data_IF_087894717989
#
_entry.id   IF_087894717989
#
_cell.length_a   1.000
_cell.length_b   1.000
_cell.length_c   1.000
_cell.angle_alpha   90.00
_cell.angle_beta   90.00
_cell.angle_gamma   90.00
#
_symmetry.space_group_name_H-M   'P 1'
#
loop_
_entity.id
_entity.type
_entity.pdbx_description
1 polymer ?
#
# COMPACT_ATOMS: atom_id res chain seq x y z
N UNK A 1 -29.85 -3.76 15.78
CA UNK A 1 -29.12 -4.92 16.05
C UNK A 1 -29.34 -5.49 17.15
N UNK A 2 -29.17 -6.64 17.70
CA UNK A 2 -28.90 -7.39 19.00
C UNK A 2 -28.16 -7.08 19.56
N UNK A 3 -27.57 -6.82 20.89
CA UNK A 3 -26.64 -6.61 21.45
C UNK A 3 -25.45 -8.28 21.20
N UNK A 4 -26.39 -9.04 21.34
CA UNK A 4 -25.63 -10.20 21.41
C UNK A 4 -25.13 -10.19 20.13
N UNK A 5 -26.00 -10.29 18.96
CA UNK A 5 -25.38 -9.90 17.52
C UNK A 5 -24.36 -9.02 17.31
N UNK A 6 -24.07 -7.83 17.87
CA UNK A 6 -23.37 -6.61 17.88
C UNK A 6 -21.87 -6.95 18.50
N UNK A 7 -21.76 -8.08 19.45
CA UNK A 7 -20.57 -8.32 20.45
C UNK A 7 -19.83 -9.19 19.87
N UNK A 8 -20.93 -10.21 18.98
CA UNK A 8 -20.22 -11.37 18.32
C UNK A 8 -19.89 -11.26 16.95
N UNK A 9 -20.24 -10.13 16.81
CA UNK A 9 -20.12 -9.76 15.19
C UNK A 9 -18.20 -8.75 15.25
N UNK A 10 -17.90 -8.90 16.43
CA UNK A 10 -16.51 -7.57 16.97
C UNK A 10 -17.14 -6.29 16.02
N UNK A 11 -18.14 -5.47 16.45
CA UNK A 11 -18.51 -4.52 16.36
C UNK A 11 -19.30 -4.11 14.36
N UNK A 12 -19.37 -5.37 14.01
CA UNK A 12 -19.90 -5.46 12.90
C UNK A 12 -19.16 -6.22 11.45
N UNK A 13 -17.67 -6.07 12.04
CA UNK A 13 -16.70 -7.28 10.74
C UNK A 13 -17.47 -8.71 10.30
N UNK A 14 -17.87 -8.97 11.37
CA UNK A 14 -18.43 -10.68 10.91
C UNK A 14 -19.64 -10.49 9.83
N UNK A 15 -19.92 -9.44 9.52
CA UNK A 15 -21.09 -9.03 8.72
C UNK A 15 -20.64 -8.60 6.80
N UNK A 16 -19.00 -8.41 6.99
CA UNK A 16 -18.15 -7.84 6.08
C UNK A 16 -18.67 -9.03 4.96
N UNK A 17 -18.71 -8.55 3.42
CA UNK A 17 -19.08 -9.64 2.58
C UNK A 17 -18.02 -10.46 2.45
N UNK A 18 -18.02 -11.49 1.90
CA UNK A 18 -16.74 -12.71 1.83
C UNK A 18 -16.23 -12.74 2.41
N UNK A 19 -15.62 -13.96 2.99
CA UNK A 19 -14.45 -14.85 4.34
C UNK A 19 -14.94 -13.49 5.68
N UNK A 20 -15.94 -13.54 6.15
CA UNK A 20 -16.11 -12.60 7.59
C UNK A 20 -15.28 -13.46 8.76
N UNK A 21 -14.49 -14.47 8.56
CA UNK A 21 -13.60 -15.02 9.62
C UNK A 21 -12.33 -14.05 9.40
N UNK A 22 -11.96 -14.09 8.07
CA UNK A 22 -10.71 -13.41 7.84
C UNK A 22 -10.70 -11.76 8.28
N UNK A 23 -11.66 -10.70 8.08
CA UNK A 23 -12.36 -9.93 8.93
C UNK A 23 -12.06 -9.78 10.84
N UNK A 24 -12.62 -10.59 10.95
CA UNK A 24 -12.27 -11.08 12.43
C UNK A 24 -10.91 -11.57 13.03
N UNK A 25 -10.15 -11.69 12.19
CA UNK A 25 -8.90 -12.40 12.33
C UNK A 25 -8.22 -10.65 12.12
N UNK A 26 -8.39 -10.21 11.55
CA UNK A 26 -7.47 -9.19 11.45
C UNK A 26 -7.20 -8.12 12.25
N UNK A 27 -8.34 -7.50 13.07
CA UNK A 27 -7.86 -6.81 14.27
C UNK A 27 -6.88 -7.29 15.42
N UNK A 28 -6.41 -8.60 15.33
CA UNK A 28 -5.50 -8.74 16.61
C UNK A 28 -3.91 -8.06 15.90
N UNK A 29 -3.88 -8.72 14.50
CA UNK A 29 -2.92 -8.67 13.82
C UNK A 29 -1.98 -6.96 13.58
N UNK A 30 -3.47 -6.18 13.50
CA UNK A 30 -3.41 -4.58 12.99
C UNK A 30 -3.24 -3.85 14.39
N UNK A 31 -3.80 -4.30 15.47
CA UNK A 31 -3.32 -3.72 16.38
C UNK A 31 -2.21 -4.24 17.54
N UNK A 32 -1.90 -5.50 17.01
CA UNK A 32 -0.29 -6.00 18.19
C UNK A 32 0.61 -5.09 17.26
N UNK A 33 0.69 -5.08 15.90
CA UNK A 33 1.73 -4.50 15.19
C UNK A 33 1.74 -2.55 15.46
N UNK A 34 0.47 -2.19 15.92
CA UNK A 34 0.48 -0.88 16.09
C UNK A 34 0.99 -0.76 17.37
N UNK A 35 0.39 -1.54 18.31
CA UNK A 35 0.76 -1.31 19.92
C UNK A 35 2.89 -1.25 20.09
N UNK A 36 2.87 -2.60 19.25
CA UNK A 36 4.51 -2.80 19.20
C UNK A 36 5.61 -2.16 18.80
N UNK A 37 4.61 -1.24 17.47
CA UNK A 37 5.48 -0.15 17.11
C UNK A 37 5.45 1.43 18.08
N UNK A 38 4.20 1.30 17.95
CA UNK A 38 4.43 2.69 18.62
C UNK A 38 4.63 3.18 20.25
N UNK A 39 4.59 1.71 21.26
CA UNK A 39 4.53 1.94 22.34
C UNK A 39 5.49 0.51 22.94
N UNK A 40 5.70 -0.03 22.30
CA UNK A 40 6.64 -1.46 22.35
C UNK A 40 6.61 -2.58 23.05
N UNK A 41 6.74 -3.66 23.31
CA UNK A 41 6.17 -5.16 23.36
C UNK A 41 5.41 -5.08 24.66
N UNK A 42 5.48 -3.97 25.84
CA UNK A 42 4.07 -4.26 27.11
C UNK A 42 3.02 -3.61 26.78
N UNK A 43 2.65 -2.42 25.88
CA UNK A 43 2.04 -2.61 25.27
C UNK A 43 0.84 -3.63 24.35
N UNK A 44 1.56 -3.70 23.52
CA UNK A 44 1.14 -5.34 22.51
C UNK A 44 0.66 -6.33 23.20
N UNK A 45 1.21 -6.91 24.52
CA UNK A 45 1.48 -7.81 25.25
C UNK A 45 -0.27 -7.36 26.08
N UNK A 46 -0.35 -6.32 26.21
CA UNK A 46 -1.77 -5.91 27.06
C UNK A 46 -2.98 -5.84 26.17
N UNK A 47 -2.29 -4.90 25.01
CA UNK A 47 -4.06 -5.19 24.20
C UNK A 47 -4.10 -6.52 23.58
N UNK A 48 -2.85 -7.42 22.85
CA UNK A 48 -3.61 -8.89 22.88
C UNK A 48 -4.27 -9.79 23.99
N UNK A 49 -3.42 -9.50 25.12
CA UNK A 49 -4.33 -9.94 26.56
C UNK A 49 -6.12 -9.60 26.59
N UNK A 50 -5.62 -8.42 26.40
CA UNK A 50 -7.37 -7.66 26.64
C UNK A 50 -8.61 -8.74 25.08
N UNK A 51 -7.71 -8.23 24.06
CA UNK A 51 -8.79 -8.86 23.23
C UNK A 51 -9.01 -10.40 23.39
N UNK A 52 -7.51 -11.59 23.62
CA UNK A 52 -7.97 -12.56 23.83
C UNK A 52 -9.08 -12.84 25.08
N UNK A 53 -8.86 -12.34 26.10
CA UNK A 53 -9.98 -12.03 27.18
C UNK A 53 -11.24 -11.77 27.20
N UNK A 54 -11.27 -10.72 26.20
CA UNK A 54 -12.76 -9.78 26.09
C UNK A 54 -13.60 -11.14 25.10
N UNK A 55 -13.02 -11.13 24.33
CA UNK A 55 -13.37 -11.69 23.28
C UNK A 55 -13.73 -13.23 23.32
N UNK A 56 -12.82 -14.25 24.24
CA UNK A 56 -13.34 -15.57 24.79
C UNK A 56 -14.84 -15.64 25.60
N UNK A 57 -14.61 -14.39 26.83
CA UNK A 57 -15.91 -14.09 27.45
C UNK A 57 -17.17 -13.58 26.62
N UNK A 58 -16.84 -12.88 25.43
CA UNK A 58 -17.67 -12.86 24.58
C UNK A 58 -18.28 -13.75 23.67
N UNK A 59 -17.89 -14.54 23.43
CA UNK A 59 -18.25 -16.15 22.89
C UNK A 59 -18.91 -17.24 23.46
N UNK A 60 -17.97 -17.18 24.84
CA UNK A 60 -18.89 -18.20 25.48
C UNK A 60 -20.28 -17.60 26.04
N UNK A 61 -20.09 -16.82 26.39
CA UNK A 61 -21.61 -16.32 27.08
C UNK A 61 -22.57 -16.07 25.84
N UNK A 62 -22.36 -15.12 24.66
CA UNK A 62 -23.24 -14.35 23.87
C UNK A 62 -23.18 -15.42 22.84
N UNK A 63 -22.56 -16.00 21.83
CA UNK A 63 -22.99 -17.02 21.05
C UNK A 63 -24.01 -18.10 21.21
N UNK A 64 -24.31 -19.21 22.47
CA UNK A 64 -25.63 -19.72 22.26
C UNK A 64 -26.58 -18.90 22.14
N UNK A 65 -26.60 -17.55 22.33
CA UNK A 65 -28.14 -16.54 22.13
C UNK A 65 -27.92 -16.45 20.69
N UNK A 66 -26.93 -16.28 20.13
CA UNK A 66 -27.12 -16.20 18.59
C UNK A 66 -27.55 -17.38 17.50
N UNK A 67 -26.78 -18.50 18.19
CA UNK A 67 -26.98 -19.98 17.72
C UNK A 67 -28.17 -20.25 17.90
N UNK A 68 -29.15 -19.46 18.99
CA UNK A 68 -30.30 -19.86 18.94
C UNK A 68 -31.27 -19.00 17.95
N UNK A 69 -31.52 -17.90 18.04
CA UNK A 69 -31.75 -16.55 17.13
C UNK A 69 -31.56 -16.97 15.20
N UNK A 70 -30.40 -17.67 15.25
CA UNK A 70 -29.73 -18.22 13.96
C UNK A 70 -30.79 -19.78 13.53
N UNK A 71 -30.83 -20.60 14.71
CA UNK A 71 -31.16 -21.98 14.05
C UNK A 71 -29.79 -22.57 13.57
N UNK A 72 -28.35 -21.69 13.17
CA UNK A 72 -27.12 -22.39 12.87
C UNK A 72 -26.32 -22.71 14.16
N UNK A 73 -25.66 -23.72 14.45
CA UNK A 73 -24.63 -24.18 15.20
C UNK A 73 -23.66 -22.79 14.98
N UNK A 74 -23.01 -23.36 14.03
CA UNK A 74 -21.85 -21.86 13.96
C UNK A 74 -22.59 -20.61 13.10
N UNK A 75 -22.66 -19.85 13.12
CA UNK A 75 -23.14 -18.65 12.30
C UNK A 75 -21.79 -18.15 11.60
N UNK A 76 -21.13 -18.41 10.80
CA UNK A 76 -20.16 -17.80 10.15
C UNK A 76 -20.10 -16.01 10.28
N UNK A 77 -21.18 -15.60 10.89
CA UNK A 77 -20.93 -13.73 11.78
C UNK A 77 -20.53 -13.84 12.84
N UNK A 78 -20.74 -14.51 13.40
CA UNK A 78 -20.16 -14.41 14.74
C UNK A 78 -18.06 -14.97 14.52
N UNK A 79 -17.49 -13.66 14.79
CA UNK A 79 -16.18 -13.60 14.31
C UNK A 79 -14.79 -13.31 15.69
N UNK A 80 -15.88 -13.86 17.12
CA UNK A 80 -15.43 -13.03 18.38
C UNK A 80 -14.27 -14.42 18.64
N UNK A 81 -14.96 -15.84 18.16
CA UNK A 81 -13.56 -16.75 18.07
C UNK A 81 -12.31 -16.52 17.58
N UNK A 82 -12.42 -15.88 16.23
CA UNK A 82 -11.24 -15.83 15.31
C UNK A 82 -11.07 -14.97 15.74
N UNK A 83 -11.09 -13.83 16.06
CA UNK A 83 -10.48 -12.58 17.26
C UNK A 83 -10.07 -13.15 18.19
N UNK A 84 -9.87 -14.02 19.03
CA UNK A 84 -9.78 -14.42 20.38
C UNK A 84 -8.39 -15.72 20.32
N UNK A 85 -8.84 -16.49 19.07
CA UNK A 85 -7.94 -17.36 18.21
C UNK A 85 -6.36 -16.72 17.72
N UNK A 86 -6.22 -15.47 16.84
CA UNK A 86 -5.49 -15.05 16.54
C UNK A 86 -4.87 -13.90 17.13
N UNK A 87 -5.45 -13.36 18.48
CA UNK A 87 -4.69 -12.84 19.59
C UNK A 87 -4.13 -13.80 20.26
N UNK A 88 -4.74 -14.91 20.80
CA UNK A 88 -3.58 -16.23 21.28
C UNK A 88 -2.80 -16.32 20.63
N UNK A 89 -2.46 -16.75 19.24
CA UNK A 89 -1.53 -17.12 18.22
C UNK A 89 -0.28 -16.29 18.34
N UNK A 90 -0.72 -14.61 18.55
CA UNK A 90 -0.13 -13.42 18.75
C UNK A 90 1.07 -13.59 19.50
N UNK A 91 -0.26 -13.69 20.79
CA UNK A 91 0.44 -13.48 21.66
C UNK A 91 1.37 -14.36 22.15
N UNK A 92 1.04 -16.22 22.27
CA UNK A 92 2.21 -16.93 21.94
C UNK A 92 3.42 -16.93 21.10
N UNK A 93 3.35 -16.09 20.16
CA UNK A 93 4.17 -16.03 19.14
C UNK A 93 5.60 -15.02 19.87
N UNK A 94 4.41 -13.75 20.21
CA UNK A 94 5.90 -13.06 20.60
C UNK A 94 6.07 -13.31 22.41
N UNK A 95 5.79 -13.90 22.67
CA UNK A 95 5.87 -14.26 24.26
C UNK A 95 6.76 -14.82 24.20
N UNK A 96 7.04 -16.30 23.27
CA UNK A 96 7.91 -17.33 22.93
C UNK A 96 8.92 -17.14 22.03
N UNK A 97 8.70 -16.02 21.06
CA UNK A 97 9.82 -16.20 20.27
C UNK A 97 9.57 -14.16 19.60
N UNK A 98 9.97 -13.35 20.59
CA UNK A 98 9.92 -11.69 19.97
C UNK A 98 10.98 -11.61 18.87
N UNK A 99 11.68 -11.88 18.53
CA UNK A 99 12.56 -11.92 17.84
C UNK A 99 12.44 -11.06 16.25
N UNK A 100 11.01 -11.74 15.81
CA UNK A 100 11.22 -11.23 14.30
C UNK A 100 10.62 -10.05 14.13
N UNK A 101 10.84 -8.97 14.85
CA UNK A 101 9.58 -7.79 14.54
C UNK A 101 8.51 -8.01 14.16
N UNK A 102 7.63 -6.73 15.05
CA UNK A 102 5.85 -6.40 15.19
C UNK A 102 5.73 -7.05 13.59
N UNK A 103 5.82 -6.14 12.67
CA UNK A 103 5.31 -6.56 11.56
C UNK A 103 5.39 -8.06 10.53
N UNK A 104 6.22 -8.40 10.95
CA UNK A 104 6.39 -10.01 10.17
C UNK A 104 5.64 -10.77 11.06
N UNK A 105 6.10 -10.39 12.62
CA UNK A 105 5.32 -11.53 14.02
C UNK A 105 3.53 -11.23 13.10
N UNK A 106 3.24 -10.27 13.00
CA UNK A 106 1.82 -9.56 12.94
C UNK A 106 1.26 -10.21 11.65
N UNK A 107 2.02 -10.02 10.50
CA UNK A 107 1.73 -11.02 9.44
C UNK A 107 1.81 -12.62 9.22
N UNK A 108 3.07 -13.05 9.39
CA UNK A 108 2.72 -14.52 9.62
C UNK A 108 1.78 -15.24 10.97
N UNK A 109 1.88 -14.63 11.85
CA UNK A 109 0.60 -14.90 12.78
C UNK A 109 -0.97 -14.72 12.43
N UNK A 110 -1.10 -13.89 11.56
CA UNK A 110 -2.50 -13.58 11.17
C UNK A 110 -2.59 -14.87 9.96
N UNK A 111 -1.66 -15.01 9.07
CA UNK A 111 -1.81 -15.93 7.94
C UNK A 111 -1.85 -17.64 8.50
N UNK A 112 -0.39 -17.95 9.30
CA UNK A 112 -0.66 -19.31 10.29
C UNK A 112 -1.96 -19.28 11.23
N UNK A 113 -2.01 -18.44 11.83
CA UNK A 113 -3.54 -18.84 12.48
C UNK A 113 -4.91 -19.07 11.35
N UNK A 114 -4.90 -18.14 9.99
CA UNK A 114 -6.16 -18.88 9.04
C UNK A 114 -5.74 -19.85 8.47
N UNK A 115 -5.09 -20.34 8.45
CA UNK A 115 -4.38 -21.31 7.47
C UNK A 115 -4.94 -22.75 8.63
N UNK A 116 -4.39 -22.44 9.98
CA UNK A 116 -5.06 -23.43 10.96
C UNK A 116 -6.48 -23.61 11.12
N UNK A 117 -6.69 -22.54 11.25
CA UNK A 117 -8.46 -22.27 11.25
C UNK A 117 -9.63 -22.71 10.47
N UNK A 118 -8.45 -22.47 8.63
CA UNK A 118 -9.43 -23.05 7.56
C UNK A 118 -9.19 -24.75 7.48
N UNK A 119 -8.08 -24.95 8.30
CA UNK A 119 -7.78 -26.67 7.92
C UNK A 119 -8.19 -27.57 8.96
N UNK A 120 -8.05 -27.20 10.52
CA UNK A 120 -8.47 -27.52 11.43
C UNK A 120 -8.21 -28.88 11.53
N UNK A 121 -6.80 -28.96 11.63
CA UNK A 121 -5.74 -30.09 11.74
C UNK A 121 -6.70 -31.08 12.93
N UNK A 122 -6.16 -32.58 13.44
CA UNK A 122 -6.17 -33.09 14.55
C UNK A 122 -5.15 -32.33 16.06
N UNK A 123 -6.09 -32.26 16.82
CA UNK A 123 -7.42 -32.40 17.58
C UNK A 123 -8.39 -31.33 17.22
N UNK A 124 -7.73 -30.03 16.88
CA UNK A 124 -9.06 -28.88 16.69
C UNK A 124 -10.17 -29.44 16.40
N UNK A 125 -10.62 -30.04 15.16
CA UNK A 125 -12.01 -30.61 14.66
C UNK A 125 -12.82 -31.37 15.28
N UNK A 126 -11.94 -32.27 16.93
CA UNK A 126 -13.10 -32.39 17.89
C UNK A 126 -13.50 -31.67 18.88
N UNK A 127 -12.72 -30.51 19.25
CA UNK A 127 -13.01 -29.36 19.90
C UNK A 127 -14.79 -29.08 19.49
N UNK A 128 -15.08 -28.57 18.60
CA UNK A 128 -16.16 -28.76 17.48
C UNK A 128 -17.73 -29.15 18.37
N UNK A 129 -16.76 -30.86 19.27
CA UNK A 129 -17.95 -31.11 19.76
C UNK A 129 -18.69 -30.81 21.08
N UNK A 130 -18.03 -29.87 21.62
CA UNK A 130 -17.86 -29.32 22.62
C UNK A 130 -19.20 -28.30 23.20
N UNK A 131 -20.00 -27.91 23.82
CA UNK A 131 -21.59 -27.55 24.34
C UNK A 131 -21.02 -26.06 24.16
N UNK A 132 -21.99 -25.71 23.60
CA UNK A 132 -22.32 -24.09 23.18
C UNK A 132 -21.45 -23.18 22.68
N UNK A 133 -21.10 -22.50 23.35
CA UNK A 133 -20.09 -21.31 22.98
C UNK A 133 -19.07 -22.09 23.06
N UNK A 134 -18.29 -22.73 24.06
CA UNK A 134 -17.15 -23.88 23.89
C UNK A 134 -16.75 -24.13 22.22
N UNK A 135 -17.71 -24.97 21.67
CA UNK A 135 -17.78 -25.56 20.62
C UNK A 135 -17.53 -24.97 19.39
N UNK A 136 -17.44 -23.50 19.90
CA UNK A 136 -17.17 -22.38 18.58
C UNK A 136 -15.71 -21.81 19.01
N UNK A 137 -15.30 -21.94 20.68
CA UNK A 137 -14.28 -20.87 20.82
C UNK A 137 -13.15 -22.00 20.44
N UNK A 138 -13.18 -23.11 21.12
CA UNK A 138 -12.40 -23.95 21.63
C UNK A 138 -11.25 -24.52 20.23
N UNK A 139 -11.71 -24.63 18.98
CA UNK A 139 -11.20 -24.59 18.18
C UNK A 139 -10.11 -24.10 17.30
N UNK A 140 -10.51 -22.76 17.44
CA UNK A 140 -10.01 -21.51 17.12
C UNK A 140 -8.82 -21.25 18.28
N UNK A 141 -9.32 -21.21 19.48
CA UNK A 141 -8.07 -21.36 20.43
C UNK A 141 -6.54 -22.28 20.18
N UNK A 142 -7.50 -23.84 19.62
CA UNK A 142 -6.29 -24.88 19.47
C UNK A 142 -5.69 -24.46 18.15
N UNK A 143 -6.07 -24.05 17.13
CA UNK A 143 -5.87 -23.52 15.81
C UNK A 143 -4.46 -22.02 16.16
N UNK A 144 -4.67 -21.62 17.24
CA UNK A 144 -3.95 -20.64 17.82
C UNK A 144 -2.60 -21.27 18.19
N UNK A 145 -3.12 -22.04 18.85
CA UNK A 145 -1.82 -23.14 19.57
C UNK A 145 -1.04 -23.67 18.44
N UNK A 146 -1.47 -23.90 17.43
CA UNK A 146 -0.95 -24.78 16.41
C UNK A 146 0.08 -24.19 15.91
N UNK A 147 -0.48 -22.75 15.74
CA UNK A 147 0.51 -21.86 14.89
C UNK A 147 1.52 -21.48 15.17
N UNK A 148 1.34 -21.03 17.14
CA UNK A 148 2.21 -20.57 18.02
C UNK A 148 3.22 -22.21 17.88
N UNK A 149 2.91 -23.20 18.30
CA UNK A 149 4.21 -24.31 18.07
C UNK A 149 4.64 -24.97 16.71
N UNK A 150 4.02 -24.46 15.68
CA UNK A 150 4.74 -24.91 13.96
C UNK A 150 5.49 -23.33 13.85
N UNK A 151 4.99 -22.03 14.97
CA UNK A 151 6.00 -20.62 14.63
C UNK A 151 7.66 -21.55 15.30
N UNK A 152 7.33 -21.77 16.68
CA UNK A 152 8.55 -22.52 17.19
C UNK A 152 9.25 -23.80 16.87
N UNK A 153 8.37 -24.54 16.13
CA UNK A 153 9.39 -25.63 15.62
C UNK A 153 10.12 -25.06 14.57
N UNK A 154 9.69 -23.86 13.77
CA UNK A 154 10.39 -23.27 12.53
C UNK A 154 11.76 -22.67 13.14
N UNK A 155 11.30 -21.90 14.30
CA UNK A 155 12.16 -20.92 15.38
C UNK A 155 13.82 -22.02 15.84
N UNK A 156 13.04 -23.44 16.21
CA UNK A 156 13.93 -24.21 16.60
C UNK A 156 14.71 -25.10 15.26
N UNK A 157 14.52 -25.29 14.50
CA UNK A 157 14.90 -25.45 13.15
C UNK A 157 15.74 -24.65 12.27
N UNK A 158 15.87 -23.22 12.59
CA UNK A 158 16.46 -22.39 11.85
C UNK A 158 15.79 -21.89 9.97
N UNK A 159 14.57 -22.10 10.29
CA UNK A 159 13.85 -21.94 9.48
C UNK A 159 13.11 -20.66 9.45
N UNK A 160 12.99 -19.75 10.50
CA UNK A 160 12.39 -18.34 10.57
C UNK A 160 14.15 -17.85 9.93
N UNK A 161 15.45 -17.81 10.96
CA UNK A 161 15.96 -17.01 9.86
C UNK A 161 16.63 -17.41 8.66
N UNK A 162 16.07 -18.57 8.01
CA UNK A 162 16.24 -18.98 6.32
C UNK A 162 14.84 -17.78 6.19
N UNK A 163 13.64 -17.80 6.39
CA UNK A 163 12.58 -16.96 6.38
C UNK A 163 12.87 -15.41 6.90
N UNK A 164 13.53 -15.09 7.75
CA UNK A 164 13.65 -13.39 7.52
C UNK A 164 15.10 -13.02 6.71
N UNK A 165 16.05 -14.02 6.28
CA UNK A 165 17.13 -13.93 5.58
C UNK A 165 15.82 -14.01 4.05
N UNK A 166 15.46 -14.63 4.15
CA UNK A 166 14.68 -15.09 2.53
C UNK A 166 13.55 -13.22 2.40
N UNK A 167 13.05 -13.10 3.78
CA UNK A 167 12.45 -11.35 3.67
C UNK A 167 13.40 -10.40 4.25
N UNK A 168 14.73 -10.37 4.22
CA UNK A 168 15.49 -9.40 4.37
C UNK A 168 15.57 -8.30 5.75
N UNK A 169 14.89 -9.54 6.57
CA UNK A 169 14.97 -8.03 8.08
C UNK A 169 16.56 -8.27 8.63
N UNK A 170 17.22 -9.20 8.06
CA UNK A 170 18.39 -9.31 8.63
C UNK A 170 19.48 -8.04 8.27
N UNK A 171 19.41 -6.88 7.77
CA UNK A 171 19.89 -5.56 7.28
C UNK A 171 20.63 -5.74 6.23
N UNK A 172 20.47 -6.70 5.02
CA UNK A 172 20.88 -7.10 4.22
C UNK A 172 20.06 -6.97 3.08
N UNK A 173 19.58 -6.47 1.81
CA UNK A 173 18.48 -6.60 0.52
C UNK A 173 18.26 -8.17 0.60
N UNK A 174 17.58 -8.65 0.45
CA UNK A 174 16.86 -10.30 0.27
C UNK A 174 16.13 -10.03 -1.23
N UNK A 175 16.25 -10.85 -2.08
CA UNK A 175 14.97 -11.53 -2.76
C UNK A 175 13.68 -11.35 -2.74
N UNK A 176 13.47 -11.40 -1.41
CA UNK A 176 12.03 -11.75 -0.81
C UNK A 176 11.60 -10.18 -0.01
N UNK A 177 12.52 -9.29 0.43
CA UNK A 177 12.24 -7.85 0.54
C UNK A 177 12.23 -6.91 -0.77
N UNK A 178 13.14 -7.67 -1.78
CA UNK A 178 12.66 -6.86 -2.78
C UNK A 178 11.62 -7.30 -3.83
N UNK A 179 11.05 -8.29 -3.94
CA UNK A 179 9.73 -8.43 -3.76
C UNK A 179 8.48 -8.19 -3.61
N UNK A 180 8.48 -7.82 -2.04
CA UNK A 180 7.96 -7.03 -1.36
C UNK A 180 7.80 -5.99 -1.64
N UNK A 181 9.13 -5.05 -1.28
CA UNK A 181 9.12 -3.71 -1.54
C UNK A 181 8.49 -3.28 -3.29
N UNK A 182 8.57 -4.20 -4.24
CA UNK A 182 8.36 -4.41 -6.43
C UNK A 182 6.47 -4.34 -5.79
N UNK A 183 5.79 -5.15 -4.63
CA UNK A 183 4.55 -5.48 -4.65
C UNK A 183 4.21 -3.83 -3.95
N UNK A 184 4.96 -3.47 -3.20
CA UNK A 184 4.31 -2.04 -2.55
C UNK A 184 4.08 -1.36 -3.67
N UNK A 185 5.15 -0.73 -4.41
CA UNK A 185 5.26 0.54 -5.58
C UNK A 185 4.28 -0.27 -6.78
N UNK A 186 4.02 -1.47 -7.10
CA UNK A 186 3.18 -1.46 -8.33
C UNK A 186 1.91 -1.31 -7.45
N UNK A 187 1.30 -1.57 -6.65
CA UNK A 187 0.11 -1.11 -5.85
C UNK A 187 -0.24 0.32 -5.63
N UNK A 188 0.57 0.73 -5.03
CA UNK A 188 0.63 2.26 -3.89
C UNK A 188 1.14 2.77 -5.67
N UNK A 189 1.71 2.93 -6.73
CA UNK A 189 2.21 4.05 -7.87
C UNK A 189 1.03 5.04 -8.60
N UNK A 190 0.12 3.97 -8.27
CA UNK A 190 -0.93 4.53 -9.69
C UNK A 190 -2.35 4.59 -8.31
N UNK A 191 -2.41 4.46 -7.14
CA UNK A 191 -3.44 4.28 -6.43
C UNK A 191 -2.48 6.38 -5.72
N UNK A 192 -3.51 7.15 -5.29
CA UNK A 192 -3.22 8.23 -4.98
C UNK A 192 -2.97 8.20 -3.77
N UNK A 193 -2.08 7.13 -3.22
CA UNK A 193 -1.80 6.91 -1.90
C UNK A 193 0.26 7.35 -1.64
N UNK A 194 0.31 7.66 -2.50
CA UNK A 194 1.84 8.26 -2.42
C UNK A 194 2.92 6.69 -2.23
N UNK A 195 3.31 6.06 -3.84
CA UNK A 195 4.24 5.24 -3.43
C UNK A 195 6.01 4.75 -2.88
N UNK A 196 6.46 6.46 -3.08
CA UNK A 196 7.90 7.23 -2.47
C UNK A 196 7.29 6.60 -0.70
N UNK A 197 6.09 7.26 -0.27
CA UNK A 197 6.23 7.10 1.07
C UNK A 197 6.24 5.74 1.37
N UNK A 198 5.43 5.18 0.86
CA UNK A 198 5.26 3.88 1.92
C UNK A 198 6.54 3.05 0.88
N UNK A 199 7.72 3.51 0.20
CA UNK A 199 8.80 2.54 0.42
C UNK A 199 9.41 2.91 1.05
N UNK A 200 9.79 4.36 1.62
CA UNK A 200 10.30 4.79 3.00
C UNK A 200 9.65 4.35 4.23
N UNK A 201 8.49 4.02 4.16
CA UNK A 201 8.02 3.78 5.50
C UNK A 201 8.83 2.43 5.66
N UNK A 202 8.15 1.65 4.64
CA UNK A 202 8.63 -0.56 5.03
C UNK A 202 10.24 0.02 5.35
N UNK A 203 11.21 0.43 4.65
CA UNK A 203 12.40 0.87 4.40
C UNK A 203 13.03 1.44 6.12
N UNK A 204 12.08 2.24 6.39
CA UNK A 204 12.13 2.58 7.98
C UNK A 204 12.36 1.91 9.12
N UNK A 205 11.43 0.57 8.91
CA UNK A 205 11.24 -0.45 9.46
C UNK A 205 11.85 -1.81 9.16
N UNK A 206 12.62 -1.82 8.38
CA UNK A 206 13.41 -2.71 8.06
C UNK A 206 14.99 -2.43 8.78
N UNK A 207 15.21 -3.81 9.42
CA UNK A 207 16.41 -3.34 10.27
C UNK A 207 17.81 -3.27 9.56
N UNK A 208 18.75 -2.59 9.76
CA UNK A 208 19.78 -2.52 8.84
C UNK A 208 19.67 -1.47 7.95
N UNK A 209 18.95 -1.34 7.09
CA UNK A 209 18.55 -0.46 6.22
C UNK A 209 18.49 1.02 5.63
N UNK A 210 19.86 1.06 5.75
CA UNK A 210 19.64 3.21 5.58
C UNK A 210 18.76 3.37 4.52
N UNK A 211 17.82 3.96 4.34
CA UNK A 211 16.93 4.55 3.67
C UNK A 211 17.62 5.38 2.36
N UNK A 212 18.70 6.35 3.15
CA UNK A 212 19.60 6.84 2.27
C UNK A 212 20.73 6.52 1.38
N UNK A 213 21.12 4.88 1.24
CA UNK A 213 21.68 4.66 0.22
C UNK A 213 21.54 4.69 -1.10
N UNK A 214 22.45 4.76 -1.61
CA UNK A 214 22.62 5.10 -2.88
C UNK A 214 21.77 3.77 -3.68
N UNK A 215 22.45 2.52 -3.04
CA UNK A 215 21.73 1.42 -3.40
C UNK A 215 20.33 1.04 -3.40
N UNK A 216 19.74 1.48 -2.77
CA UNK A 216 18.24 1.78 -2.21
C UNK A 216 17.80 2.83 -2.92
N UNK A 217 18.36 3.84 -3.71
CA UNK A 217 17.41 5.05 -4.52
C UNK A 217 18.14 4.48 -5.53
N UNK A 218 18.47 3.79 -5.88
CA UNK A 218 18.54 2.57 -7.53
C UNK A 218 17.67 1.78 -7.69
N UNK A 219 17.35 0.89 -6.59
CA UNK A 219 16.37 -0.47 -6.98
C UNK A 219 14.77 0.32 -6.13
N UNK A 220 14.97 1.77 -5.85
CA UNK A 220 13.09 2.69 -5.71
C UNK A 220 13.03 2.43 -7.17
N UNK A 221 14.56 2.98 -8.15
CA UNK A 221 14.33 3.70 -9.29
C UNK A 221 13.94 2.43 -10.18
N UNK A 222 14.52 1.26 -9.84
CA UNK A 222 14.08 0.15 -10.88
C UNK A 222 12.33 -0.62 -10.71
N UNK A 223 12.06 0.11 -9.73
CA UNK A 223 10.93 -0.38 -9.09
C UNK A 223 9.79 0.34 -9.84
N UNK A 224 10.28 1.58 -9.93
CA UNK A 224 9.57 2.63 -10.64
C UNK A 224 9.67 2.41 -12.05
N UNK A 225 10.45 2.00 -12.92
CA UNK A 225 10.85 1.88 -13.92
C UNK A 225 10.09 0.74 -14.27
N UNK A 226 10.04 -0.33 -13.43
CA UNK A 226 8.94 -1.60 -13.51
C UNK A 226 7.08 -0.98 -13.48
N UNK A 227 6.83 -0.10 -12.97
CA UNK A 227 5.92 0.33 -13.03
C UNK A 227 5.58 1.24 -14.20
N UNK A 228 6.70 2.04 -14.66
CA UNK A 228 6.58 2.48 -15.94
C UNK A 228 5.94 1.30 -17.07
N UNK A 229 6.74 0.09 -16.98
CA UNK A 229 6.01 -1.09 -17.98
C UNK A 229 4.85 -1.74 -18.19
N UNK A 230 3.87 -1.38 -16.68
CA UNK A 230 2.63 -2.02 -16.76
C UNK A 230 1.73 -0.23 -17.19
N UNK A 231 1.74 1.00 -16.96
CA UNK A 231 1.22 1.82 -17.98
C UNK A 231 1.76 1.58 -19.38
N UNK A 232 3.10 1.42 -20.32
CA UNK A 232 3.12 1.02 -21.37
C UNK A 232 1.93 -0.25 -22.07
N UNK A 233 2.13 -1.44 -21.05
CA UNK A 233 1.54 -2.45 -21.13
C UNK A 233 -0.33 -2.29 -21.14
N UNK A 234 -0.90 -1.79 -20.25
CA UNK A 234 -2.13 -0.88 -19.85
C UNK A 234 -2.51 -0.24 -20.65
N UNK A 235 -1.84 0.83 -21.26
CA UNK A 235 -2.41 2.05 -22.14
C UNK A 235 -1.87 1.43 -23.77
N UNK A 236 -1.01 0.36 -23.90
CA UNK A 236 -0.59 0.18 -25.47
C UNK A 236 -1.20 0.42 -26.38
N UNK A 237 -2.89 0.28 -26.98
CA UNK A 237 -3.68 -0.06 -27.80
C UNK A 237 -3.82 2.31 -27.77
N UNK A 238 -4.41 2.67 -26.73
CA UNK A 238 -4.26 3.92 -26.80
C UNK A 238 -3.22 4.89 -27.07
N UNK A 239 -1.68 4.27 -26.36
CA UNK A 239 -0.58 4.80 -27.23
C UNK A 239 -0.38 4.94 -28.59
N UNK A 240 -0.96 3.74 -29.33
CA UNK A 240 -0.38 3.48 -30.43
C UNK A 240 -1.15 4.21 -31.23
N UNK A 241 -2.35 4.31 -30.94
CA UNK A 241 -3.64 5.47 -31.27
C UNK A 241 -3.27 6.55 -31.54
N UNK A 242 -2.75 7.29 -30.47
CA UNK A 242 -2.12 8.90 -30.36
C UNK A 242 -0.91 8.82 -30.76
N UNK A 243 0.22 8.03 -30.73
CA UNK A 243 1.22 8.59 -31.63
C UNK A 243 0.70 7.95 -33.30
N UNK A 244 0.22 7.07 -33.39
CA UNK A 244 -0.37 7.54 -35.10
C UNK A 244 -1.21 8.32 -35.12
N UNK A 245 -1.69 9.29 -34.65
CA UNK A 245 -2.62 10.90 -34.70
C UNK A 245 -1.54 11.55 -34.72
N UNK A 246 -0.45 11.61 -34.10
CA UNK A 246 0.46 12.59 -33.43
C UNK A 246 1.52 12.58 -35.00
N UNK A 247 1.60 11.33 -35.40
CA UNK A 247 2.33 11.51 -36.89
C UNK A 247 1.80 11.75 -38.10
N UNK A 248 0.12 11.76 -38.21
CA UNK A 248 -0.86 12.41 -38.89
C UNK A 248 -0.86 13.66 -39.35
N UNK A 249 -0.84 13.98 -37.95
CA UNK A 249 -0.62 15.57 -37.51
C UNK A 249 0.71 16.26 -38.20
N UNK A 250 1.75 15.61 -38.03
CA UNK A 250 2.72 16.38 -37.96
C UNK A 250 2.77 15.91 -40.04
N UNK A 251 2.28 15.19 -40.26
CA UNK A 251 2.29 15.00 -42.26
C UNK A 251 1.10 15.60 -42.72
N UNK A 252 0.60 16.65 -41.54
CA UNK A 252 -0.61 17.37 -42.52
C UNK A 252 -0.68 18.18 -43.34
N UNK A 253 0.92 18.87 -42.80
CA UNK A 253 1.43 20.19 -43.96
C UNK A 253 0.54 21.30 -43.52
N UNK A 254 -0.03 21.51 -42.35
CA UNK A 254 -0.67 22.35 -41.59
C UNK A 254 0.54 23.39 -41.08
N UNK A 255 0.48 24.96 -40.67
CA UNK A 255 1.63 25.48 -39.75
C UNK A 255 1.32 25.13 -38.70
N UNK A 256 2.40 25.31 -37.81
CA UNK A 256 2.46 24.96 -36.63
C UNK A 256 1.53 24.92 -35.55
N UNK A 257 0.79 26.43 -35.88
CA UNK A 257 -0.37 26.99 -34.71
C UNK A 257 -1.64 25.86 -35.54
N UNK A 258 -1.62 25.97 -36.52
CA UNK A 258 -2.77 25.76 -37.37
C UNK A 258 -3.32 23.98 -36.69
N UNK A 259 -1.73 23.34 -36.32
CA UNK A 259 -1.70 22.61 -35.80
C UNK A 259 -2.01 21.81 -34.87
N UNK A 260 -1.47 22.92 -33.66
CA UNK A 260 -2.02 22.74 -32.30
C UNK A 260 -3.39 22.82 -31.90
N UNK A 261 -4.37 23.70 -33.16
CA UNK A 261 -5.43 24.14 -32.47
C UNK A 261 -6.40 23.69 -33.13
N UNK A 262 -6.13 22.52 -34.30
CA UNK A 262 -6.81 21.29 -35.05
C UNK A 262 -6.90 20.12 -34.83
N UNK A 263 -5.72 19.96 -34.43
CA UNK A 263 -5.59 18.44 -33.92
C UNK A 263 -5.29 17.83 -32.82
N UNK A 264 -6.07 17.37 -31.81
CA UNK A 264 -6.01 17.17 -30.79
C UNK A 264 -4.87 16.36 -29.98
N UNK A 265 -4.14 15.48 -30.71
CA UNK A 265 -3.17 14.78 -30.33
C UNK A 265 -1.71 15.52 -30.15
N UNK A 266 -1.73 16.35 -31.50
CA UNK A 266 -0.34 17.15 -30.98
C UNK A 266 -0.82 18.44 -30.37
N UNK A 267 -1.58 18.88 -29.88
CA UNK A 267 -2.22 19.44 -28.68
C UNK A 267 -1.48 19.08 -27.50
N UNK A 268 -2.01 17.67 -26.84
CA UNK A 268 -1.72 16.97 -25.91
C UNK A 268 -0.66 16.82 -25.86
N UNK A 269 0.57 16.61 -26.42
CA UNK A 269 1.62 16.34 -26.75
C UNK A 269 2.31 17.36 -26.44
N UNK A 270 1.84 18.58 -26.92
CA UNK A 270 2.77 20.08 -26.65
C UNK A 270 2.45 20.34 -24.82
N UNK A 271 1.13 20.27 -24.60
CA UNK A 271 0.98 20.34 -22.96
C UNK A 271 1.81 19.18 -22.26
N UNK A 272 1.59 18.02 -22.69
CA UNK A 272 2.82 16.98 -21.54
C UNK A 272 4.06 17.22 -21.88
N UNK A 273 4.47 17.83 -23.10
CA UNK A 273 6.16 18.38 -22.88
C UNK A 273 6.29 19.45 -21.86
N UNK A 274 5.08 20.54 -21.67
CA UNK A 274 5.32 21.87 -20.98
C UNK A 274 5.61 21.21 -19.67
N UNK A 275 4.13 20.44 -19.31
CA UNK A 275 4.13 19.97 -17.76
C UNK A 275 5.20 18.82 -17.40
N UNK A 276 6.08 18.06 -17.93
CA UNK A 276 7.00 17.39 -18.09
C UNK A 276 8.46 18.64 -18.13
N UNK A 277 8.53 19.42 -18.93
CA UNK A 277 9.64 20.66 -19.10
C UNK A 277 9.94 21.10 -17.21
N UNK A 278 7.91 21.90 -17.22
CA UNK A 278 8.62 22.34 -15.26
C UNK A 278 8.48 21.72 -14.45
N UNK A 279 8.12 20.44 -14.41
CA UNK A 279 9.07 19.37 -13.93
C UNK A 279 9.82 19.03 -13.48
N UNK A 280 10.90 19.33 -14.40
CA UNK A 280 12.16 19.59 -14.95
C UNK A 280 12.84 20.97 -14.63
N UNK A 281 12.51 21.69 -14.71
CA UNK A 281 12.89 22.91 -14.43
C UNK A 281 12.64 22.99 -12.79
N UNK A 282 11.85 22.76 -12.40
CA UNK A 282 11.15 22.80 -10.28
C UNK A 282 12.07 21.93 -9.85
N UNK A 283 12.26 21.00 -10.62
CA UNK A 283 13.27 19.05 -9.73
C UNK A 283 14.84 20.23 -9.95
N UNK A 284 15.67 21.14 -10.46
CA UNK A 284 16.87 21.16 -10.63
C UNK A 284 16.54 22.67 -9.70
N UNK A 285 15.69 23.43 -9.83
CA UNK A 285 15.28 24.64 -9.20
C UNK A 285 15.91 24.28 -7.03
N UNK A 286 14.75 23.41 -7.31
CA UNK A 286 14.76 22.81 -5.62
C UNK A 286 15.35 21.67 -5.58
N UNK A 287 16.07 20.51 -6.01
CA UNK A 287 16.90 19.40 -5.87
C UNK A 287 17.56 19.84 -4.28
N UNK A 288 18.22 19.98 -3.47
CA UNK A 288 18.55 20.22 -2.54
C UNK A 288 17.86 20.19 -1.21
N UNK A 289 16.45 20.90 -1.59
CA UNK A 289 15.68 20.52 -0.51
C UNK A 289 14.94 19.46 -0.70
N UNK A 290 14.37 19.16 -1.63
CA UNK A 290 13.73 17.70 -2.13
C UNK A 290 14.58 16.46 -1.60
N UNK A 291 15.90 16.55 -2.01
CA UNK A 291 16.99 15.32 -1.69
C UNK A 291 16.96 15.13 -0.54
N UNK A 292 16.97 16.08 0.28
CA UNK A 292 16.92 16.27 2.11
C UNK A 292 15.70 16.11 3.04
N UNK A 293 14.82 15.80 2.18
CA UNK A 293 13.02 15.58 3.00
C UNK A 293 12.27 13.92 2.84
N UNK A 294 13.70 13.37 2.54
CA UNK A 294 13.67 11.97 3.13
C UNK A 294 13.32 11.30 4.53
N UNK A 295 12.63 11.88 5.47
CA UNK A 295 12.29 11.53 6.61
C UNK A 295 11.11 10.87 6.75
N UNK A 296 10.70 9.93 7.96
CA UNK A 296 9.25 9.55 8.14
C UNK A 296 8.79 10.71 8.45
N UNK A 297 9.15 11.30 9.26
CA UNK A 297 8.42 12.39 9.87
C UNK A 297 7.87 13.36 8.42
N UNK A 298 8.76 13.88 7.63
CA UNK A 298 8.30 14.57 6.49
C UNK A 298 7.14 13.72 5.51
N UNK A 299 7.66 12.46 5.27
CA UNK A 299 6.26 11.32 4.84
C UNK A 299 5.02 11.62 5.23
N UNK A 300 5.15 11.73 6.53
CA UNK A 300 3.93 11.77 7.03
C UNK A 300 2.73 13.17 7.06
N UNK A 301 4.15 14.50 7.08
CA UNK A 301 3.34 15.15 6.95
C UNK A 301 2.60 15.33 5.20
N UNK A 302 3.61 15.16 4.69
CA UNK A 302 3.53 15.21 3.41
C UNK A 302 2.16 14.21 2.99
N UNK A 303 1.84 13.21 3.44
CA UNK A 303 0.71 12.37 3.29
C UNK A 303 -0.75 12.89 3.59
N UNK A 304 -0.50 13.89 5.09
CA UNK A 304 -1.75 14.87 5.31
C UNK A 304 -1.83 15.65 3.98
N UNK A 305 -0.75 16.20 3.15
CA UNK A 305 -1.03 16.86 2.20
C UNK A 305 -1.63 16.47 0.89
N UNK A 306 -1.36 15.07 0.59
CA UNK A 306 -2.36 14.09 -0.25
C UNK A 306 -3.60 13.83 0.03
N UNK A 307 -3.57 13.69 1.03
CA UNK A 307 -4.81 13.79 1.73
C UNK A 307 -5.79 15.02 1.69
N UNK A 308 -5.50 15.93 2.11
CA UNK A 308 -5.80 17.47 1.91
C UNK A 308 -6.77 17.51 0.58
N UNK A 309 -5.27 17.28 -0.47
CA UNK A 309 -5.84 17.64 -2.37
C UNK A 309 -6.89 16.39 -2.75
N UNK A 310 -6.91 15.15 -1.82
CA UNK A 310 -7.64 14.15 -1.97
C UNK A 310 -9.21 14.99 -2.10
N UNK A 311 -9.39 15.15 -0.70
CA UNK A 311 -10.78 15.73 -0.33
C UNK A 311 -11.04 16.88 -1.31
N UNK A 312 -10.17 18.29 -1.64
CA UNK A 312 -10.29 18.79 -2.66
C UNK A 312 -11.02 18.83 -3.51
N UNK A 313 -10.04 17.97 -4.07
CA UNK A 313 -10.71 17.59 -5.29
C UNK A 313 -11.81 16.45 -5.95
N UNK A 314 -12.35 15.94 -4.86
CA UNK A 314 -13.30 14.99 -4.45
C UNK A 314 -14.46 15.71 -4.73
N UNK A 315 -14.62 17.04 -3.75
CA UNK A 315 -15.24 17.97 -3.81
C UNK A 315 -15.50 19.23 -4.77
N UNK A 316 -15.05 18.66 -6.04
CA UNK A 316 -14.71 19.09 -7.17
C UNK A 316 -15.47 18.74 -8.62
N UNK A 317 -16.53 19.32 -9.37
CA UNK A 317 -17.02 18.65 -10.85
C UNK A 317 -16.10 19.47 -11.74
N UNK A 318 -15.25 18.71 -11.89
CA UNK A 318 -14.74 19.27 -13.56
C UNK A 318 -15.11 18.98 -14.80
N UNK A 319 -15.72 19.48 -15.78
CA UNK A 319 -16.73 20.27 -16.71
C UNK A 319 -15.72 20.13 -18.30
N UNK A 320 -14.52 20.83 -18.04
CA UNK A 320 -13.99 20.94 -19.19
C UNK A 320 -13.42 20.04 -19.98
N UNK A 321 -13.01 19.92 -21.01
CA UNK A 321 -13.16 18.69 -22.07
C UNK A 321 -11.48 18.93 -21.77
N UNK A 322 -10.76 18.13 -23.20
CA UNK A 322 -9.32 18.19 -23.81
C UNK A 322 -8.85 19.78 -24.88
N UNK A 323 -10.31 20.46 -25.11
CA UNK A 323 -10.38 21.52 -26.01
C UNK A 323 -9.71 23.09 -25.17
N UNK A 324 -10.23 22.44 -23.60
CA UNK A 324 -10.21 23.44 -22.72
C UNK A 324 -8.95 23.74 -22.34
N UNK A 325 -8.11 22.25 -22.82
CA UNK A 325 -6.82 22.24 -21.84
C UNK A 325 -5.87 23.28 -22.12
N UNK A 326 -5.50 24.60 -21.53
CA UNK A 326 -4.22 25.58 -22.20
C UNK A 326 -3.12 24.78 -21.23
N UNK A 327 -1.92 26.31 -21.54
CA UNK A 327 -0.81 25.96 -21.34
C UNK A 327 -0.56 26.28 -19.76
N UNK A 328 -1.45 27.52 -19.49
CA UNK A 328 -1.20 27.62 -18.13
C UNK A 328 -1.53 26.33 -16.78
N UNK A 329 -2.90 25.92 -17.67
CA UNK A 329 -2.94 24.45 -16.63
C UNK A 329 -2.19 23.52 -16.80
N UNK A 330 -1.47 22.96 -17.69
CA UNK A 330 -0.09 22.11 -17.65
C UNK A 330 1.09 22.57 -17.23
N UNK A 331 1.36 23.77 -16.78
CA UNK A 331 2.45 24.41 -16.18
C UNK A 331 2.01 24.47 -14.87
N UNK A 332 0.37 24.46 -14.27
CA UNK A 332 0.38 23.99 -12.94
C UNK A 332 0.01 22.68 -13.15
N UNK A 333 0.01 21.96 -13.33
CA UNK A 333 0.19 20.60 -12.95
C UNK A 333 1.23 19.98 -13.43
N UNK A 334 2.18 20.48 -14.18
CA UNK A 334 3.89 20.44 -13.88
C UNK A 334 4.62 20.52 -12.80
N UNK A 335 3.82 21.79 -11.73
CA UNK A 335 4.18 22.15 -10.81
C UNK A 335 3.61 21.42 -9.67
N UNK A 336 2.97 20.85 -9.53
CA UNK A 336 2.53 19.79 -8.52
C UNK A 336 3.35 18.51 -9.12
N UNK A 337 3.50 17.79 -10.30
CA UNK A 337 4.32 16.98 -10.24
C UNK A 337 5.54 16.99 -9.68
N UNK A 338 5.66 18.17 -9.76
CA UNK A 338 7.82 18.65 -9.69
C UNK A 338 7.68 18.71 -7.64
N UNK A 339 6.61 19.28 -7.12
CA UNK A 339 6.15 19.00 -6.39
C UNK A 339 5.89 17.84 -5.00
N UNK A 340 5.45 16.60 -6.09
CA UNK A 340 5.00 15.36 -5.85
C UNK A 340 6.55 14.61 -6.24
N UNK A 341 7.98 15.37 -6.40
CA UNK A 341 9.36 14.43 -6.12
C UNK A 341 9.12 14.02 -4.40
N UNK A 342 8.95 15.47 -3.32
CA UNK A 342 8.77 15.09 -2.13
C UNK A 342 7.68 13.41 -1.78
N UNK A 343 8.78 12.49 -1.07
CA UNK A 343 8.01 11.47 -0.41
C UNK A 343 6.98 11.66 0.49
N UNK A 344 6.04 10.90 0.29
CA UNK A 344 4.42 11.14 0.90
C UNK A 344 3.59 11.83 0.43
N UNK A 345 4.53 12.50 -1.03
CA UNK A 345 3.36 13.12 -1.87
C UNK A 345 2.85 12.05 -3.20
N UNK A 346 1.64 12.18 -3.39
CA UNK A 346 1.19 11.15 -4.39
C UNK A 346 1.50 11.93 -5.76
N UNK A 347 2.43 11.20 -6.76
CA UNK A 347 2.16 11.98 -8.12
C UNK A 347 1.05 12.07 -8.94
N UNK A 348 0.58 10.83 -8.69
CA UNK A 348 -0.92 10.42 -9.37
C UNK A 348 -2.21 11.55 -8.74
N UNK A 349 -1.62 11.59 -7.51
CA UNK A 349 -2.57 12.27 -6.61
C UNK A 349 -2.14 13.45 -6.81
N UNK A 350 -1.79 14.28 -6.86
CA UNK A 350 -1.07 15.45 -7.07
C UNK A 350 -1.68 16.00 -8.17
N UNK A 351 -1.32 15.65 -9.75
CA UNK A 351 -1.70 15.69 -10.88
C UNK A 351 -3.08 15.50 -11.09
N UNK A 352 -3.57 14.72 -11.24
CA UNK A 352 -5.06 14.74 -11.23
C UNK A 352 -5.78 15.42 -10.22
N UNK A 353 -5.69 15.34 -9.03
CA UNK A 353 -6.19 16.00 -8.18
C UNK A 353 -5.94 17.82 -9.22
N UNK A 354 -4.46 18.12 -9.30
CA UNK A 354 -4.52 19.42 -10.02
C UNK A 354 -5.33 19.59 -11.11
N UNK A 355 -5.45 18.74 -11.72
CA UNK A 355 -6.13 18.98 -12.80
C UNK A 355 -7.37 19.15 -13.04
N UNK A 356 -8.01 18.15 -12.14
CA UNK A 356 -9.75 18.29 -11.02
C UNK A 356 -9.89 19.74 -10.88
N UNK A 357 -9.15 20.28 -10.25
CA UNK A 357 -9.23 21.93 -9.49
C UNK A 357 -9.30 22.64 -10.10
N UNK A 358 -8.76 22.39 -11.19
CA UNK A 358 -8.58 23.62 -12.56
C UNK A 358 -10.01 23.21 -13.53
N UNK A 359 -10.82 22.37 -13.42
CA UNK A 359 -11.68 21.81 -13.78
C UNK A 359 -12.08 20.98 -14.91
N UNK A 360 -11.31 20.28 -14.92
CA UNK A 360 -11.27 18.92 -16.02
C UNK A 360 -12.09 17.86 -15.24
N UNK A 361 -12.91 17.21 -16.80
CA UNK A 361 -13.05 15.93 -16.32
C UNK A 361 -12.13 14.79 -16.13
N UNK A 362 -12.61 14.19 -14.45
CA UNK A 362 -11.50 13.17 -13.88
C UNK A 362 -11.47 11.98 -15.54
N UNK A 363 -11.55 11.75 -16.63
CA UNK A 363 -11.42 11.14 -17.28
C UNK A 363 -10.23 11.68 -17.98
N UNK A 364 -10.19 12.55 -18.47
CA UNK A 364 -8.93 13.31 -18.64
C UNK A 364 -7.59 13.54 -18.14
N UNK A 365 -8.38 14.21 -16.70
CA UNK A 365 -7.37 14.20 -15.79
C UNK A 365 -6.20 13.01 -15.92
N UNK A 366 -6.94 11.96 -15.56
CA UNK A 366 -6.32 10.09 -15.21
C UNK A 366 -5.23 9.98 -16.34
N UNK A 367 -6.08 10.27 -17.83
CA UNK A 367 -5.13 9.94 -18.88
C UNK A 367 -4.53 10.87 -19.27
N UNK A 368 -4.14 12.41 -18.92
CA UNK A 368 -2.90 13.02 -18.92
C UNK A 368 -2.06 12.79 -18.06
N UNK A 369 -2.34 12.97 -16.91
CA UNK A 369 -1.87 12.47 -15.29
C UNK A 369 -0.39 11.29 -16.17
N UNK A 370 -1.51 10.14 -16.43
CA UNK A 370 -0.49 9.25 -16.93
C UNK A 370 0.25 9.22 -17.85
N UNK A 371 0.27 10.12 -18.82
CA UNK A 371 0.80 10.42 -19.89
C UNK A 371 1.86 10.92 -19.80
N UNK A 372 1.90 12.10 -18.77
CA UNK A 372 3.22 12.98 -17.86
C UNK A 372 3.84 12.40 -17.25
N UNK A 373 3.46 10.93 -16.68
CA UNK A 373 4.36 10.60 -15.53
C UNK A 373 5.70 9.54 -16.47
N UNK A 374 5.45 9.24 -17.34
CA UNK A 374 5.74 8.66 -18.58
C UNK A 374 7.46 9.21 -18.14
N UNK A 375 7.71 10.02 -19.03
CA UNK A 375 8.80 11.24 -19.14
C UNK A 375 9.02 11.79 -17.88
N UNK A 376 8.28 11.90 -16.97
CA UNK A 376 8.83 12.20 -15.68
C UNK A 376 9.85 11.32 -14.84
N UNK A 377 8.96 10.12 -14.67
CA UNK A 377 10.13 8.64 -14.18
C UNK A 377 11.07 8.07 -15.45
N UNK A 378 11.02 8.47 -16.49
CA UNK A 378 12.35 8.18 -17.22
C UNK A 378 13.31 8.94 -16.91
N UNK A 379 12.68 10.17 -16.76
CA UNK A 379 14.00 11.78 -16.88
C UNK A 379 14.74 11.33 -15.30
N UNK A 380 13.28 11.28 -14.15
CA UNK A 380 14.28 11.33 -12.74
C UNK A 380 15.31 9.93 -12.71
N UNK A 381 14.86 8.90 -13.53
CA UNK A 381 15.88 7.82 -13.70
C UNK A 381 16.85 8.14 -14.59
N UNK A 382 17.51 8.50 -15.25
CA UNK A 382 18.49 8.59 -16.05
C UNK A 382 18.93 10.00 -15.32
N UNK A 383 18.49 11.31 -14.70
CA UNK A 383 19.56 11.89 -13.44
C UNK A 383 20.34 11.12 -12.70
N UNK A 384 19.35 10.16 -11.83
CA UNK A 384 19.55 9.25 -10.59
C UNK A 384 20.93 8.41 -10.94
N UNK A 385 20.64 7.58 -12.68
CA UNK A 385 21.76 7.10 -12.95
C UNK A 385 23.06 7.87 -12.48
N UNK A 386 23.03 8.65 -13.92
CA UNK A 386 24.09 9.45 -14.37
C UNK A 386 24.75 10.12 -13.68
N UNK A 387 24.18 10.64 -12.17
CA UNK A 387 24.73 10.85 -10.84
C UNK A 387 25.34 9.79 -9.73
N UNK A 388 25.02 8.58 -9.63
CA UNK A 388 25.73 7.53 -9.07
C UNK A 388 25.57 6.60 -9.83
N UNK A 389 26.80 6.92 -11.21
CA UNK A 389 26.76 5.34 -11.93
C UNK A 389 28.05 4.42 -11.64
N UNK A 390 29.00 5.16 -11.13
CA UNK A 390 29.73 4.98 -10.47
C UNK A 390 29.92 4.10 -9.16
N UNK A 391 29.04 4.34 -8.10
CA UNK A 391 28.50 3.41 -7.20
C UNK A 391 27.07 2.36 -7.43
N UNK A 392 26.72 2.65 -8.67
CA UNK A 392 25.41 1.54 -9.03
C UNK A 392 26.06 0.40 -9.56
N UNK A 393 27.02 0.57 -10.35
CA UNK A 393 28.03 -0.91 -10.88
C UNK A 393 28.99 -1.37 -10.62
N UNK A 394 29.33 -0.65 -8.73
CA UNK A 394 30.06 -1.52 -8.18
C UNK A 394 29.89 -3.06 -7.46
N UNK A 395 28.58 -3.64 -8.14
CA UNK A 395 28.20 -4.84 -7.46
C UNK A 395 28.19 -4.58 -6.57
N UNK A 396 27.65 -4.14 -5.34
CA UNK A 396 27.28 -3.86 -4.05
C UNK A 396 25.59 -4.21 -4.10
N UNK A 397 24.78 -4.04 -4.74
CA UNK A 397 23.71 -4.66 -4.69
C UNK A 397 23.62 -5.69 -5.65
N UNK A 398 22.78 -7.27 -5.60
CA UNK A 398 22.72 -8.36 -6.04
C UNK A 398 21.80 -7.53 -7.88
N UNK A 399 22.37 -7.25 -8.75
CA UNK A 399 21.37 -7.25 -9.81
C UNK A 399 20.02 -8.25 -10.38
N UNK A 400 20.33 -9.69 -9.71
CA UNK A 400 18.81 -10.58 -9.39
C UNK A 400 17.84 -9.45 -8.80
N UNK A 401 18.35 -9.15 -7.42
CA UNK A 401 17.07 -8.54 -6.65
C UNK A 401 16.18 -7.77 -7.06
N UNK A 402 17.04 -6.47 -7.77
CA UNK A 402 16.71 -5.42 -8.58
C UNK A 402 15.73 -5.59 -9.96
N UNK A 403 16.20 -7.37 -10.47
CA UNK A 403 15.25 -7.50 -11.07
C UNK A 403 13.97 -7.99 -10.80
N UNK A 404 13.79 -8.71 -9.62
CA UNK A 404 12.78 -9.40 -9.20
C UNK A 404 11.39 -8.55 -8.89
N UNK A 405 12.17 -7.21 -7.92
CA UNK A 405 11.49 -6.10 -7.11
C UNK A 405 10.80 -5.82 -8.51
N UNK A 406 11.65 -5.06 -9.61
CA UNK A 406 11.29 -4.14 -10.73
C UNK A 406 9.69 -5.11 -11.61
N UNK A 407 10.61 -6.39 -11.37
CA UNK A 407 9.10 -7.37 -12.50
C UNK A 407 7.68 -7.79 -11.65
N UNK A 408 8.15 -7.34 -10.32
CA UNK A 408 7.11 -7.38 -9.22
C UNK A 408 6.15 -6.78 -9.30
N UNK A 409 6.68 -5.25 -9.16
CA UNK A 409 6.08 -3.62 -9.58
C UNK A 409 5.60 -4.12 -10.65
N UNK A 410 6.20 -4.46 -12.28
CA UNK A 410 5.22 -4.33 -13.09
C UNK A 410 4.08 -5.31 -13.21
N UNK A 411 4.33 -6.48 -12.72
CA UNK A 411 2.91 -7.43 -12.48
C UNK A 411 1.86 -7.28 -11.93
N UNK A 412 2.61 -6.62 -10.69
CA UNK A 412 0.82 -6.37 -9.79
C UNK A 412 0.72 -4.92 -9.89
N UNK A 413 1.45 -4.41 -10.88
CA UNK A 413 1.09 -2.50 -11.45
C UNK A 413 0.37 -2.75 -12.00
N UNK A 414 0.02 -3.23 -13.14
CA UNK A 414 -0.53 -4.05 -14.28
C UNK A 414 -2.50 -4.27 -13.62
N UNK A 415 -2.15 -5.38 -12.12
CA UNK A 415 -3.36 -5.70 -11.92
C UNK A 415 -3.60 -4.24 -11.25
N UNK A 416 -3.29 -3.46 -10.42
CA UNK A 416 -3.42 -1.73 -9.69
C UNK A 416 -4.24 -1.15 -10.24
N UNK A 417 -3.64 -1.20 -11.87
CA UNK A 417 -3.69 -0.10 -12.68
C UNK A 417 -5.24 -0.70 -13.27
N UNK A 418 -5.62 -1.35 -13.68
CA UNK A 418 -6.58 -1.72 -14.38
C UNK A 418 -7.85 -1.87 -13.06
N UNK A 419 -6.87 -1.92 -11.94
CA UNK A 419 -8.25 -1.98 -10.64
C UNK A 419 -8.94 -0.69 -10.51
N UNK A 420 -7.89 0.48 -10.67
CA UNK A 420 -7.81 1.70 -10.09
C UNK A 420 -8.68 2.12 -11.37
N UNK A 421 -8.82 1.86 -13.37
CA UNK A 421 -9.31 2.31 -14.19
C UNK A 421 -11.09 2.00 -13.86
N UNK A 422 -11.35 0.75 -13.18
CA UNK A 422 -12.73 0.31 -12.84
C UNK A 422 -13.09 1.22 -11.40
N UNK A 423 -12.45 1.43 -10.41
CA UNK A 423 -12.27 1.75 -9.62
C UNK A 423 -12.81 3.28 -9.60
N UNK A 424 -11.81 4.31 -10.20
CA UNK A 424 -11.98 5.47 -10.22
C UNK A 424 -13.29 6.30 -11.16
N UNK A 425 -14.24 5.70 -11.63
CA UNK A 425 -15.12 5.58 -12.25
C UNK A 425 -16.65 6.00 -11.25
N UNK A 426 -16.11 5.58 -9.89
CA UNK A 426 -17.58 5.69 -9.05
C UNK A 426 -16.92 7.43 -8.29
N UNK A 427 -15.83 7.93 -8.31
CA UNK A 427 -15.80 8.99 -7.78
C UNK A 427 -15.66 8.92 -6.27
N UNK A 428 -14.66 8.22 -5.33
CA UNK A 428 -14.71 8.47 -4.21
C UNK A 428 -13.17 8.10 -3.65
N UNK A 429 -12.93 9.97 -3.98
CA UNK A 429 -11.05 9.94 -3.62
C UNK A 429 -11.04 10.00 -2.16
N UNK A 430 -11.69 10.67 -1.71
CA UNK A 430 -12.39 10.52 -0.08
C UNK A 430 -12.04 9.31 0.90
N UNK A 431 -11.77 7.84 0.04
CA UNK A 431 -11.20 6.85 0.47
C UNK A 431 -9.82 6.68 1.17
N UNK A 432 -9.24 7.56 -0.35
CA UNK A 432 -7.83 7.34 -0.52
C UNK A 432 -7.43 8.48 0.74
N UNK A 433 -8.03 8.98 0.64
CA UNK A 433 -7.87 10.82 1.46
C UNK A 433 -8.08 10.02 2.93
N UNK A 434 -8.74 8.83 3.70
CA UNK A 434 -8.63 8.54 4.96
C UNK A 434 -7.82 7.75 5.17
N UNK A 435 -7.42 6.95 4.11
CA UNK A 435 -6.19 6.21 4.45
C UNK A 435 -5.31 6.65 4.23
N UNK A 436 -4.86 7.94 3.37
CA UNK A 436 -3.86 9.02 3.85
C UNK A 436 -3.52 9.51 5.50
N UNK A 437 -5.00 9.65 5.57
CA UNK A 437 -4.67 10.48 7.10
C UNK A 437 -4.17 9.44 8.50
N UNK A 438 -4.92 8.19 8.12
CA UNK A 438 -4.75 7.47 8.97
C UNK A 438 -3.73 6.93 9.07
N UNK A 439 -2.65 6.35 7.94
CA UNK A 439 -1.19 5.99 7.84
C UNK A 439 -0.25 6.92 8.75
N UNK A 440 -0.74 8.46 7.84
CA UNK A 440 0.28 9.61 8.69
C UNK A 440 -0.63 9.61 10.33
N UNK A 441 -1.27 9.75 10.89
CA UNK A 441 -1.60 9.67 11.76
C UNK A 441 -0.94 8.59 12.58
N UNK A 442 -0.58 7.47 12.08
CA UNK A 442 0.13 6.30 12.81
C UNK A 442 1.28 6.73 13.26
N UNK A 443 2.05 7.11 11.52
CA UNK A 443 3.53 7.60 11.64
C UNK A 443 3.98 8.71 11.89
N UNK A 444 3.22 9.64 12.32
CA UNK A 444 3.38 10.91 13.75
C UNK A 444 3.43 10.19 15.33
N UNK A 445 2.48 9.55 15.08
CA UNK A 445 2.80 9.15 16.59
C UNK A 445 3.90 8.05 17.19
N UNK A 446 4.24 7.80 16.27
CA UNK A 446 5.54 6.90 16.15
C UNK A 446 6.50 7.81 16.30
N UNK A 447 6.99 8.56 15.64
CA UNK A 447 7.99 9.56 15.63
C UNK A 447 7.92 10.33 16.47
N UNK A 448 7.06 10.50 17.16
CA UNK A 448 6.92 11.64 18.20
C UNK A 448 7.24 10.87 19.70
N UNK A 449 6.39 9.76 19.87
CA UNK A 449 6.93 8.44 20.56
C UNK A 449 8.80 8.18 21.09
N UNK A 450 8.84 8.25 19.79
CA UNK A 450 10.50 8.05 19.71
C UNK A 450 11.98 9.37 19.65
N UNK A 451 10.73 10.45 20.33
CA UNK A 451 11.57 11.87 20.05
C UNK A 451 11.97 11.88 21.94
N UNK A 452 11.99 11.31 22.84
CA UNK A 452 12.12 11.09 24.11
C UNK A 452 13.54 10.71 24.50
#
# INVERSE_FOLDING_TARGET
MKKEEFLTTCCGLGRLPFAPGTWGSLPPAVLYMAAGILFGPVPAVIVLTLLLVGDCVITVLYSPKVIELTGSKDPGRIVSDEVAGAALTLLLMHLLASDAGYCLTAALGFGLFRAFDIFKPWPCRRLEQLDAGWGILADDLAAGVWAAALWLAGRHLGVLEQLTGLLGVDGQMSAGFAIFLGIVQGLTEFLPVSSSGHLVFFETFAEGVDTQATELLFFDLCLHLGTVGSILVVFWKPMVRFFRHLVGAVQSGLSPLAMYEQKAALRVAVLAIVSTFTTGVFYVLFKGPLEAARSLQIVSLMWLVTAGLLLAADARHGKKGLKEFGIMIAIIIGLFQGFAILPGISRSGATICAAILLGMKLRWAIEFSFLISIPAIVGGAAVQVIKHHETLFDGSVPMSYTVWGALSAFIVGIVALKLLIRVAKKRKLKYFAAYCIAIATLTLIYCLGRSC
#
